data_IF_920088857784
#
_entry.id   IF_920088857784
#
_cell.length_a   1.000
_cell.length_b   1.000
_cell.length_c   1.000
_cell.angle_alpha   90.00
_cell.angle_beta   90.00
_cell.angle_gamma   90.00
#
_symmetry.space_group_name_H-M   'P 1'
#
loop_
_entity.id
_entity.type
_entity.pdbx_description
1 polymer ?
#
# COMPACT_ATOMS: atom_id res chain seq x y z
N UNK A 1 -71.83 5.58 64.93
CA UNK A 1 -72.09 5.12 63.91
C UNK A 1 -71.66 5.78 62.60
N UNK A 2 -70.90 6.04 61.68
CA UNK A 2 -69.74 4.81 61.19
C UNK A 2 -68.42 5.63 60.63
N UNK A 3 -67.74 4.45 60.37
CA UNK A 3 -66.83 4.82 58.99
C UNK A 3 -65.51 5.58 58.59
N UNK A 4 -64.24 4.47 58.81
CA UNK A 4 -62.68 5.02 58.77
C UNK A 4 -62.93 5.16 57.06
N UNK A 5 -62.16 5.90 56.43
CA UNK A 5 -61.12 5.12 55.23
C UNK A 5 -59.66 6.33 55.76
N UNK A 6 -58.54 5.92 55.56
CA UNK A 6 -57.10 6.01 55.08
C UNK A 6 -56.99 6.30 53.72
N UNK A 7 -56.76 7.25 52.75
CA UNK A 7 -56.30 7.89 51.58
C UNK A 7 -54.33 7.01 51.69
N UNK A 8 -54.54 5.81 50.77
CA UNK A 8 -53.17 5.73 50.14
C UNK A 8 -52.82 6.46 49.03
N UNK A 9 -51.33 7.44 49.32
CA UNK A 9 -51.01 7.66 48.02
C UNK A 9 -49.77 6.93 47.24
N UNK A 10 -50.21 6.81 45.86
CA UNK A 10 -49.05 5.67 45.28
C UNK A 10 -48.17 6.66 44.57
N UNK A 11 -47.55 6.69 45.25
CA UNK A 11 -46.06 7.33 43.81
C UNK A 11 -45.72 6.69 42.60
N UNK A 12 -46.25 6.61 41.49
CA UNK A 12 -45.63 6.32 40.31
C UNK A 12 -44.17 6.68 40.36
N UNK A 13 -43.13 5.88 40.53
CA UNK A 13 -42.37 5.93 39.53
C UNK A 13 -42.19 6.04 38.31
N UNK A 14 -42.01 7.03 37.31
CA UNK A 14 -41.44 6.49 36.11
C UNK A 14 -40.26 6.14 35.85
N UNK A 15 -40.39 4.88 35.50
CA UNK A 15 -38.61 4.50 35.23
C UNK A 15 -38.03 5.30 33.70
N UNK A 16 -37.24 5.81 33.68
CA UNK A 16 -36.66 6.83 32.64
C UNK A 16 -35.44 5.30 31.84
N UNK A 17 -36.03 4.82 31.29
CA UNK A 17 -34.85 4.00 30.17
C UNK A 17 -34.49 4.60 29.00
N UNK A 18 -32.70 4.53 29.74
CA UNK A 18 -32.22 5.18 28.93
C UNK A 18 -31.84 3.90 27.67
N UNK A 19 -32.06 4.70 26.91
CA UNK A 19 -31.16 3.75 25.21
C UNK A 19 -29.75 3.88 25.44
N UNK A 20 -29.04 3.40 25.62
CA UNK A 20 -27.68 3.03 25.14
C UNK A 20 -27.72 2.85 23.92
N UNK A 21 -27.65 3.71 22.33
CA UNK A 21 -27.41 3.07 21.73
C UNK A 21 -25.56 3.02 21.92
N UNK A 22 -25.21 2.04 21.52
CA UNK A 22 -23.88 1.58 21.61
C UNK A 22 -23.15 2.06 20.16
N UNK A 23 -22.95 3.27 20.46
CA UNK A 23 -21.66 3.58 19.32
C UNK A 23 -20.60 2.02 19.36
N UNK A 24 -21.10 0.98 18.34
CA UNK A 24 -20.35 0.29 18.16
C UNK A 24 -18.85 1.27 16.87
N UNK A 25 -17.93 1.19 18.18
CA UNK A 25 -17.05 1.85 18.16
C UNK A 25 -16.06 1.06 16.83
N UNK A 26 -16.43 1.49 15.52
CA UNK A 26 -15.88 0.74 14.30
C UNK A 26 -14.25 0.97 14.46
N UNK A 27 -13.61 -0.16 15.44
CA UNK A 27 -12.77 -0.24 15.15
C UNK A 27 -11.91 -0.84 13.67
N UNK A 28 -10.47 -0.57 13.30
CA UNK A 28 -9.99 -1.14 11.97
C UNK A 28 -9.67 -2.60 12.17
N UNK A 29 -10.27 -3.20 11.00
CA UNK A 29 -10.34 -4.91 11.03
C UNK A 29 -10.13 -5.32 9.48
N UNK A 30 -8.84 -5.99 9.43
CA UNK A 30 -8.56 -7.35 8.19
C UNK A 30 -9.89 -7.87 8.35
N UNK A 31 -10.62 -7.52 6.95
CA UNK A 31 -11.51 -8.95 6.23
C UNK A 31 -11.01 -9.70 5.19
N UNK A 32 -11.52 -10.74 5.34
CA UNK A 32 -11.42 -12.25 4.40
C UNK A 32 -11.19 -11.51 2.65
N UNK A 33 -10.12 -11.85 2.43
CA UNK A 33 -10.09 -11.58 0.77
C UNK A 33 -11.20 -11.91 -0.71
N UNK A 34 -11.18 -10.83 -1.09
CA UNK A 34 -11.97 -10.76 -1.78
C UNK A 34 -11.97 -11.45 -3.42
N UNK A 35 -12.66 -12.64 -3.83
CA UNK A 35 -12.11 -13.20 -4.92
C UNK A 35 -11.80 -12.71 -6.38
N UNK A 36 -10.57 -13.09 -6.95
CA UNK A 36 -10.28 -12.35 -8.13
C UNK A 36 -11.10 -12.38 -8.91
N UNK A 37 -12.34 -13.10 -9.17
CA UNK A 37 -13.27 -12.87 -10.21
C UNK A 37 -14.48 -12.12 -9.96
N UNK A 38 -14.28 -11.46 -8.43
CA UNK A 38 -15.15 -10.18 -8.22
C UNK A 38 -14.47 -8.94 -8.53
N UNK A 39 -13.28 -9.34 -8.32
CA UNK A 39 -12.17 -7.88 -8.57
C UNK A 39 -12.41 -7.23 -10.53
N UNK A 40 -12.42 -8.71 -11.05
CA UNK A 40 -12.77 -8.18 -12.55
C UNK A 40 -13.61 -7.06 -12.67
N UNK A 41 -14.69 -7.22 -12.38
CA UNK A 41 -15.85 -6.51 -12.02
C UNK A 41 -15.35 -4.81 -11.85
N UNK A 42 -14.59 -4.70 -11.37
CA UNK A 42 -13.62 -3.44 -11.09
C UNK A 42 -12.76 -2.90 -12.17
N UNK A 43 -12.42 -3.37 -13.07
CA UNK A 43 -12.00 -3.97 -14.00
C UNK A 43 -10.46 -3.58 -14.21
N UNK A 44 -10.39 -4.70 -13.09
CA UNK A 44 -9.27 -5.78 -12.50
C UNK A 44 -8.82 -6.60 -12.91
N UNK A 45 -7.85 -6.67 -13.91
CA UNK A 45 -7.74 -8.34 -14.73
C UNK A 45 -7.01 -9.33 -13.62
N UNK A 46 -5.63 -8.49 -12.92
CA UNK A 46 -4.41 -9.52 -12.67
C UNK A 46 -3.44 -8.57 -11.39
N UNK A 47 -4.53 -8.93 -10.30
CA UNK A 47 -4.17 -8.05 -9.10
C UNK A 47 -3.03 -8.90 -8.83
N UNK A 48 -1.86 -7.87 -8.14
CA UNK A 48 -1.13 -8.73 -7.67
C UNK A 48 -0.69 -8.87 -6.53
N UNK A 49 -1.72 -7.95 -5.20
CA UNK A 49 -2.21 -8.09 -4.36
C UNK A 49 -3.17 -7.22 -4.09
N UNK A 50 -4.42 -7.79 -3.38
CA UNK A 50 -5.35 -6.70 -2.32
C UNK A 50 -5.78 -6.87 -0.78
N UNK A 51 -5.77 -6.07 -0.58
CA UNK A 51 -5.94 -6.16 0.86
C UNK A 51 -7.51 -5.51 1.27
N UNK A 52 -8.26 -6.10 2.27
CA UNK A 52 -9.84 -5.83 2.22
C UNK A 52 -9.62 -5.71 3.95
N UNK A 53 -10.55 -4.67 3.91
CA UNK A 53 -10.62 -3.88 5.75
C UNK A 53 -11.58 -3.38 5.90
N UNK A 54 -12.09 -2.84 7.31
CA UNK A 54 -12.93 -2.14 7.41
C UNK A 54 -12.32 -1.44 8.38
N UNK A 55 -12.89 -0.20 8.29
CA UNK A 55 -11.99 1.12 9.28
C UNK A 55 -13.43 2.10 10.22
N UNK A 56 -13.17 3.59 10.15
CA UNK A 56 -14.00 4.08 10.54
C UNK A 56 -14.90 4.57 9.85
N UNK A 57 -14.40 4.62 8.00
CA UNK A 57 -14.97 5.53 6.73
C UNK A 57 -15.96 4.15 6.36
N UNK A 58 -15.42 2.68 6.70
CA UNK A 58 -16.42 1.98 5.82
C UNK A 58 -15.26 0.64 5.45
N UNK A 59 -16.04 0.31 4.74
CA UNK A 59 -14.94 -0.98 3.51
C UNK A 59 -14.19 -0.52 3.14
N UNK A 60 -13.06 -1.19 3.19
CA UNK A 60 -11.53 -0.64 2.13
C UNK A 60 -11.20 -1.61 1.49
N UNK A 61 -10.82 -1.57 -0.04
CA UNK A 61 -10.42 -2.55 -0.50
C UNK A 61 -9.09 -1.74 -1.37
N UNK A 62 -7.51 -1.88 -0.57
CA UNK A 62 -6.36 -1.67 -1.44
C UNK A 62 -6.24 -2.84 -2.99
N UNK A 63 -6.39 -1.99 -3.74
CA UNK A 63 -5.63 -3.43 -4.76
C UNK A 63 -4.40 -2.73 -5.74
N UNK A 64 -3.11 -3.45 -5.97
CA UNK A 64 -2.54 -3.54 -6.41
C UNK A 64 -2.11 -4.20 -7.79
N UNK A 65 -2.14 -3.28 -8.60
CA UNK A 65 -2.32 -4.36 -10.14
C UNK A 65 -0.64 -3.63 -11.38
N UNK A 66 -0.53 -4.50 -12.14
CA UNK A 66 0.21 -4.18 -12.92
C UNK A 66 -0.15 -4.37 -14.61
N UNK A 67 0.31 -3.81 -15.50
CA UNK A 67 -0.38 -3.80 -16.86
C UNK A 67 0.76 -3.35 -17.93
N UNK A 68 1.52 -4.54 -18.44
CA UNK A 68 2.26 -4.62 -19.03
C UNK A 68 2.26 -4.63 -20.84
N UNK A 69 2.97 -3.65 -21.55
CA UNK A 69 2.32 -3.16 -22.42
C UNK A 69 3.66 -2.34 -23.38
N UNK A 70 3.16 -1.13 -24.35
CA UNK A 70 4.12 -0.63 -25.12
C UNK A 70 3.63 0.38 -25.48
N UNK A 71 4.69 1.36 -25.51
CA UNK A 71 4.43 3.00 -25.85
C UNK A 71 5.29 2.88 -27.00
N UNK A 72 5.26 4.38 -27.69
CA UNK A 72 5.72 5.07 -28.83
C UNK A 72 6.31 6.35 -28.09
N UNK A 73 7.95 5.39 -28.28
CA UNK A 73 9.22 6.87 -27.75
C UNK A 73 8.90 7.84 -28.58
N UNK A 74 9.21 9.06 -27.82
CA UNK A 74 9.06 10.12 -28.54
C UNK A 74 9.83 10.93 -29.36
N UNK A 75 11.40 10.19 -29.03
CA UNK A 75 12.15 10.62 -30.02
C UNK A 75 12.67 9.87 -31.05
N UNK A 76 12.20 8.50 -31.44
CA UNK A 76 12.73 7.93 -31.93
C UNK A 76 11.57 7.16 -32.90
N UNK A 77 10.28 7.19 -32.41
CA UNK A 77 9.13 6.91 -32.73
C UNK A 77 9.34 5.44 -33.12
N UNK A 78 10.02 4.43 -31.96
CA UNK A 78 9.86 3.44 -32.22
C UNK A 78 8.97 2.69 -31.21
N UNK A 79 8.01 1.41 -31.01
CA UNK A 79 7.67 1.05 -30.27
C UNK A 79 8.52 0.47 -28.58
N UNK A 80 8.72 0.95 -27.79
CA UNK A 80 9.35 0.24 -26.54
C UNK A 80 8.30 -0.09 -25.49
N UNK A 81 9.09 -0.96 -24.72
CA UNK A 81 8.34 -1.94 -23.57
C UNK A 81 7.87 -0.37 -22.45
N UNK A 82 6.91 -1.41 -21.84
CA UNK A 82 6.10 0.22 -21.19
C UNK A 82 5.13 -1.08 -20.06
N UNK A 83 5.44 -0.52 -18.56
CA UNK A 83 5.13 -0.76 -17.36
C UNK A 83 4.05 0.08 -16.77
N UNK A 84 3.21 -0.15 -16.52
CA UNK A 84 1.76 0.69 -15.81
C UNK A 84 1.38 0.19 -14.31
N UNK A 85 2.04 0.62 -13.18
CA UNK A 85 1.29 0.08 -12.10
C UNK A 85 0.36 1.31 -11.30
N UNK A 86 -0.19 0.18 -11.07
CA UNK A 86 -1.91 0.88 -10.42
C UNK A 86 -1.81 0.82 -9.22
N UNK A 87 -2.17 1.65 -8.15
CA UNK A 87 -2.49 1.08 -7.07
C UNK A 87 -3.66 1.78 -6.44
N UNK A 88 -4.86 1.04 -6.49
CA UNK A 88 -6.00 1.54 -6.11
C UNK A 88 -7.09 1.36 -4.64
N UNK A 89 -7.04 2.32 -4.04
CA UNK A 89 -8.50 2.60 -2.59
C UNK A 89 -9.42 2.97 -3.33
N UNK A 90 -10.41 0.99 -3.41
CA UNK A 90 -11.87 1.20 -3.35
C UNK A 90 -12.22 1.25 -1.92
N UNK A 91 -13.38 1.80 -1.79
CA UNK A 91 -14.44 1.50 -0.43
C UNK A 91 -15.88 1.55 -0.89
N UNK A 92 -16.64 1.34 0.41
CA UNK A 92 -18.11 1.49 0.29
C UNK A 92 -18.79 1.69 1.29
N UNK A 93 -19.72 1.92 1.60
CA UNK A 93 -20.98 2.21 2.91
C UNK A 93 -21.45 1.14 3.41
N UNK A 94 -22.37 0.20 2.66
CA UNK A 94 -22.30 -1.16 3.24
C UNK A 94 -22.03 -2.11 2.34
N UNK A 95 -21.96 -3.29 2.84
CA UNK A 95 -21.77 -4.40 1.91
C UNK A 95 -22.48 -4.94 0.85
N UNK A 96 -23.60 -3.89 0.99
CA UNK A 96 -24.20 -4.75 -0.56
C UNK A 96 -23.73 -3.26 -1.90
N UNK A 97 -23.48 -2.39 -1.29
CA UNK A 97 -23.41 -1.40 -1.91
C UNK A 97 -21.80 -1.98 -2.52
N UNK A 98 -21.48 -1.30 -3.81
CA UNK A 98 -20.57 -1.39 -5.53
C UNK A 98 -19.32 -0.68 -4.32
N UNK A 99 -18.08 -1.25 -4.51
CA UNK A 99 -16.99 -0.40 -4.19
C UNK A 99 -17.04 0.27 -5.56
N UNK A 100 -16.42 1.89 -5.13
CA UNK A 100 -15.88 2.84 -5.72
C UNK A 100 -14.19 3.25 -5.26
N UNK A 101 -14.08 3.57 -6.51
CA UNK A 101 -12.69 4.79 -6.29
C UNK A 101 -12.45 5.85 -5.26
N UNK A 102 -11.96 5.48 -4.04
CA UNK A 102 -11.64 6.39 -3.28
C UNK A 102 -10.58 7.39 -3.68
N UNK A 103 -9.20 6.64 -4.25
CA UNK A 103 -8.41 7.04 -4.96
C UNK A 103 -7.61 6.51 -5.50
N UNK A 104 -6.58 6.81 -6.33
CA UNK A 104 -5.38 5.62 -7.36
C UNK A 104 -4.31 6.62 -7.46
N UNK A 105 -3.29 5.78 -7.37
CA UNK A 105 -1.81 5.99 -7.57
C UNK A 105 -1.38 5.19 -9.11
N UNK A 106 -0.94 5.93 -10.27
CA UNK A 106 -0.55 5.69 -11.54
C UNK A 106 0.72 5.84 -11.60
N UNK A 107 1.64 4.63 -11.71
CA UNK A 107 3.33 5.24 -12.70
C UNK A 107 3.12 4.45 -13.45
N UNK A 108 3.93 5.22 -14.60
CA UNK A 108 4.31 4.50 -15.99
C UNK A 108 5.71 4.37 -16.23
N UNK A 109 6.07 3.36 -16.54
CA UNK A 109 7.81 3.43 -17.22
C UNK A 109 7.66 2.99 -18.12
N UNK A 110 8.77 3.63 -19.02
CA UNK A 110 8.58 2.78 -20.54
C UNK A 110 10.25 2.96 -20.64
N UNK A 111 10.78 2.21 -21.53
CA UNK A 111 11.93 1.72 -21.63
C UNK A 111 12.68 1.23 -23.02
N UNK A 112 13.17 2.55 -23.66
CA UNK A 112 14.07 1.81 -24.73
C UNK A 112 14.94 1.35 -25.27
N UNK A 113 15.06 -0.05 -26.09
CA UNK A 113 15.81 -0.87 -25.85
C UNK A 113 16.80 -1.39 -24.93
N UNK A 114 16.28 -1.52 -23.07
CA UNK A 114 17.01 -1.76 -22.45
C UNK A 114 16.11 -2.61 -21.60
N UNK A 115 16.57 -2.88 -20.09
CA UNK A 115 16.19 -4.04 -19.09
C UNK A 115 14.91 -2.89 -18.11
N UNK A 116 13.42 -3.59 -18.93
CA UNK A 116 12.47 -2.91 -17.98
C UNK A 116 11.87 -3.44 -16.57
N UNK A 117 12.10 -3.15 -15.20
CA UNK A 117 11.69 -3.92 -13.79
C UNK A 117 11.53 -3.08 -13.37
N UNK A 118 10.18 -3.23 -12.90
CA UNK A 118 9.03 -2.25 -12.60
C UNK A 118 7.77 -3.36 -11.39
N UNK A 119 8.00 -2.88 -10.39
CA UNK A 119 6.72 -3.70 -9.55
C UNK A 119 7.03 -3.11 -8.13
N UNK A 120 5.57 -3.70 -7.80
CA UNK A 120 5.24 -3.18 -6.08
C UNK A 120 6.24 -4.08 -4.93
N UNK A 121 6.72 -3.73 -3.90
CA UNK A 121 7.45 -4.12 -2.80
C UNK A 121 6.48 -4.53 -2.17
N UNK A 122 5.35 -5.84 -2.24
CA UNK A 122 4.18 -6.06 -1.93
C UNK A 122 4.24 -7.04 -0.51
N UNK A 123 5.54 -6.87 0.07
CA UNK A 123 5.48 -7.19 1.47
C UNK A 123 5.42 -6.29 2.48
N UNK A 124 5.73 -4.99 2.06
CA UNK A 124 6.02 -3.93 2.48
C UNK A 124 4.75 -2.63 1.99
N UNK A 125 3.97 -3.24 1.49
CA UNK A 125 2.41 -2.52 0.85
C UNK A 125 1.36 -3.11 1.62
N UNK A 126 0.57 -2.52 2.47
CA UNK A 126 -0.12 -3.07 3.00
C UNK A 126 -0.89 -2.08 3.95
N UNK A 127 -2.06 -2.45 4.68
CA UNK A 127 -2.51 -1.34 5.14
C UNK A 127 -2.97 -2.19 6.54
N UNK A 128 -3.18 -0.77 7.72
CA UNK A 128 -2.60 -1.04 8.96
C UNK A 128 -3.57 0.47 9.92
N UNK A 129 -3.95 0.21 10.71
CA UNK A 129 -4.20 1.51 12.08
C UNK A 129 -3.17 1.62 12.77
N UNK A 130 -1.88 2.54 12.25
CA UNK A 130 -0.92 2.81 12.50
C UNK A 130 -0.97 3.30 13.87
N UNK A 131 -1.58 4.83 13.90
CA UNK A 131 -1.71 5.81 15.11
C UNK A 131 -2.94 5.05 15.63
N UNK A 132 -3.97 4.07 15.60
CA UNK A 132 -4.72 4.15 16.69
C UNK A 132 -6.02 4.53 16.73
N UNK A 133 -6.45 5.53 15.89
CA UNK A 133 -7.53 6.23 15.72
C UNK A 133 -8.98 5.51 14.92
N UNK A 134 -8.61 4.40 14.38
CA UNK A 134 -9.51 3.87 13.60
C UNK A 134 -9.86 4.38 12.09
N UNK A 135 -8.73 4.71 11.74
CA UNK A 135 -8.96 5.07 10.43
C UNK A 135 -7.55 4.33 9.87
N UNK A 136 -7.91 3.53 8.82
CA UNK A 136 -6.86 3.08 7.67
C UNK A 136 -5.74 3.78 7.29
N UNK A 137 -4.54 3.92 7.98
CA UNK A 137 -3.27 4.25 6.67
C UNK A 137 -2.57 2.84 5.61
N UNK A 138 -2.60 3.28 4.33
CA UNK A 138 -2.48 2.82 3.60
C UNK A 138 -1.47 3.04 2.76
N UNK A 139 0.01 1.71 2.63
CA UNK A 139 1.08 2.65 2.50
C UNK A 139 1.10 1.56 1.38
N UNK A 140 1.86 2.29 -0.03
CA UNK A 140 2.26 1.92 -0.95
C UNK A 140 3.84 1.98 -1.46
N UNK A 141 4.87 1.01 -2.17
CA UNK A 141 5.97 0.75 -2.05
C UNK A 141 5.98 0.07 -3.41
N UNK A 142 6.60 1.01 -4.79
CA UNK A 142 7.04 0.65 -5.47
C UNK A 142 8.45 0.83 -5.94
N UNK A 143 9.41 0.32 -7.33
CA UNK A 143 10.30 0.59 -7.64
C UNK A 143 10.24 0.79 -9.32
N UNK A 144 10.84 1.02 -9.83
CA UNK A 144 11.08 1.49 -11.06
C UNK A 144 12.62 1.71 -11.76
N UNK A 145 12.90 0.62 -12.83
CA UNK A 145 14.11 0.44 -13.75
C UNK A 145 14.04 0.54 -15.18
N UNK A 146 14.71 0.91 -15.64
CA UNK A 146 15.22 1.33 -16.79
C UNK A 146 16.89 1.25 -17.01
N UNK A 147 17.30 -0.11 -17.68
CA UNK A 147 18.67 0.16 -17.54
C UNK A 147 19.02 -1.23 -18.28
N UNK A 148 20.61 -1.34 -18.38
CA UNK A 148 21.26 -2.38 -19.02
C UNK A 148 22.67 -3.23 -17.84
N UNK A 149 22.48 -2.58 -17.23
CA UNK A 149 23.77 -2.39 -16.29
C UNK A 149 23.05 -2.45 -13.96
N UNK A 150 24.47 -2.44 -13.77
CA UNK A 150 24.28 -1.82 -12.68
C UNK A 150 23.86 -0.69 -11.88
N UNK A 151 22.77 -0.10 -12.44
CA UNK A 151 22.58 1.21 -11.82
C UNK A 151 21.06 0.93 -10.53
N UNK A 152 21.53 1.64 -9.82
CA UNK A 152 19.95 2.13 -8.90
C UNK A 152 18.74 2.07 -9.42
N UNK A 153 17.57 1.36 -8.81
CA UNK A 153 16.29 1.14 -8.87
C UNK A 153 15.65 2.99 -8.29
N UNK A 154 14.93 3.57 -9.22
CA UNK A 154 13.89 4.54 -8.53
C UNK A 154 13.06 3.80 -7.67
N UNK A 155 12.84 4.42 -6.64
CA UNK A 155 11.69 3.80 -6.00
C UNK A 155 11.06 4.77 -5.01
N UNK A 156 9.67 4.70 -5.28
CA UNK A 156 8.27 5.40 -4.65
C UNK A 156 8.07 4.98 -2.96
N UNK A 157 7.69 5.73 -2.06
CA UNK A 157 6.84 5.13 -0.77
C UNK A 157 5.59 5.91 -0.73
N UNK A 158 4.48 5.67 -1.07
CA UNK A 158 3.88 6.50 -0.54
C UNK A 158 2.84 6.12 0.64
N UNK A 159 2.34 6.80 1.68
CA UNK A 159 1.71 6.12 2.58
C UNK A 159 0.57 7.53 2.72
N UNK A 160 -1.19 6.62 2.77
CA UNK A 160 -2.47 7.77 2.80
C UNK A 160 -3.39 7.34 3.67
N UNK A 161 -3.52 8.51 4.47
CA UNK A 161 -4.84 8.54 5.53
C UNK A 161 -5.51 9.46 4.73
N UNK A 162 -6.79 9.08 5.01
CA UNK A 162 -7.98 9.84 4.28
C UNK A 162 -7.59 10.73 2.98
N UNK A 163 -7.12 12.13 3.49
CA UNK A 163 -7.02 12.68 2.25
C UNK A 163 -5.41 12.84 2.48
N UNK A 164 -4.68 12.49 3.67
CA UNK A 164 -3.20 12.80 3.75
C UNK A 164 -2.39 12.05 2.62
N UNK A 165 -1.22 12.64 2.28
CA UNK A 165 -0.40 12.05 1.58
C UNK A 165 1.14 12.19 2.06
N UNK A 166 2.14 11.34 2.21
CA UNK A 166 3.01 11.04 2.95
C UNK A 166 4.21 10.13 2.02
N UNK A 167 5.00 11.08 1.25
CA UNK A 167 5.67 10.10 0.61
C UNK A 167 7.57 9.96 0.73
N UNK A 168 8.00 9.24 0.61
CA UNK A 168 9.31 9.27 0.14
C UNK A 168 9.58 9.02 -1.31
N UNK A 169 10.73 9.12 -2.06
CA UNK A 169 11.04 9.29 -3.48
C UNK A 169 12.63 8.92 -3.05
N UNK A 170 13.20 8.26 -4.21
CA UNK A 170 14.54 8.34 -3.84
C UNK A 170 15.07 6.73 -4.86
N UNK A 171 16.71 5.82 -4.74
CA UNK A 171 17.30 5.39 -5.08
C UNK A 171 18.01 4.32 -4.16
N UNK A 172 17.45 2.99 -4.97
CA UNK A 172 18.27 2.10 -4.31
C UNK A 172 19.65 1.80 -4.27
N UNK A 173 20.32 1.40 -2.79
CA UNK A 173 21.83 1.45 -2.90
C UNK A 173 22.38 0.49 -2.92
N UNK A 174 23.04 0.40 -4.03
CA UNK A 174 24.09 -0.74 -4.48
C UNK A 174 25.63 -0.54 -4.03
N UNK A 175 25.87 -1.57 -3.64
CA UNK A 175 27.32 -1.94 -3.42
C UNK A 175 28.27 -2.92 -4.04
N UNK A 176 28.63 -2.80 -5.16
CA UNK A 176 29.28 -3.72 -5.93
C UNK A 176 31.11 -4.05 -5.20
N UNK A 177 31.64 -4.79 -5.62
CA UNK A 177 32.79 -5.66 -5.01
C UNK A 177 33.76 -4.80 -5.22
N UNK A 178 34.19 -4.25 -4.64
CA UNK A 178 35.75 -3.18 -4.63
C UNK A 178 35.21 -2.16 -5.00
N UNK A 179 34.12 -1.53 -5.73
CA UNK A 179 33.68 -0.06 -5.66
C UNK A 179 32.60 0.59 -4.67
N UNK A 180 32.57 1.16 -4.90
CA UNK A 180 32.28 2.77 -3.83
C UNK A 180 30.65 2.35 -4.11
N UNK A 181 29.95 2.74 -2.91
CA UNK A 181 28.19 2.75 -3.25
C UNK A 181 27.54 3.27 -4.03
N UNK A 182 26.60 2.87 -5.26
CA UNK A 182 25.95 4.13 -5.91
C UNK A 182 24.65 3.97 -5.51
N UNK A 183 23.93 5.00 -5.60
CA UNK A 183 22.62 5.35 -5.33
C UNK A 183 22.21 5.21 -4.01
N UNK A 184 21.29 5.06 -3.18
CA UNK A 184 20.63 5.02 -1.96
C UNK A 184 19.86 6.67 -1.32
N UNK A 185 20.04 7.94 -2.40
CA UNK A 185 19.46 8.82 -2.31
C UNK A 185 17.72 8.53 -1.62
N UNK A 186 17.66 9.78 -1.09
CA UNK A 186 16.28 9.58 -0.13
C UNK A 186 15.80 11.30 0.21
N UNK A 187 14.38 11.27 -0.70
CA UNK A 187 14.11 12.49 -0.40
C UNK A 187 12.33 12.35 0.36
N UNK A 188 12.10 13.05 1.42
CA UNK A 188 11.18 12.85 1.77
C UNK A 188 10.36 14.25 1.67
N UNK A 189 8.80 13.91 1.31
CA UNK A 189 7.50 14.79 1.57
C UNK A 189 7.63 15.99 2.32
N UNK A 190 7.24 17.29 2.54
CA UNK A 190 7.16 18.41 3.44
C UNK A 190 6.27 17.72 4.31
N UNK A 191 5.06 17.11 3.36
CA UNK A 191 3.91 16.40 4.73
C UNK A 191 4.36 15.32 5.47
N UNK A 192 5.60 14.38 5.01
CA UNK A 192 6.00 13.34 5.78
C UNK A 192 6.89 13.89 7.11
N UNK A 193 7.45 15.35 6.37
CA UNK A 193 8.65 15.70 7.98
C UNK A 193 7.92 16.73 8.52
N UNK A 194 6.56 16.75 8.73
CA UNK A 194 5.76 17.31 9.60
C UNK A 194 4.79 16.32 10.00
N UNK A 195 4.78 14.63 9.87
CA UNK A 195 3.61 14.07 10.25
C UNK A 195 3.70 13.53 11.61
N UNK A 196 3.04 13.33 12.19
CA UNK A 196 2.88 12.05 13.45
C UNK A 196 4.13 11.26 13.02
N UNK A 197 4.53 11.07 14.64
CA UNK A 197 5.90 10.20 14.63
C UNK A 197 5.73 9.27 14.21
N UNK A 198 4.91 8.19 14.64
CA UNK A 198 4.12 6.77 14.23
C UNK A 198 4.14 6.84 12.54
N UNK A 199 3.97 7.84 11.88
CA UNK A 199 3.46 7.82 10.39
C UNK A 199 5.38 7.70 9.82
N UNK A 200 5.86 8.77 10.39
CA UNK A 200 7.54 8.59 9.88
C UNK A 200 8.04 7.43 10.40
N UNK A 201 7.90 6.96 11.55
CA UNK A 201 8.81 5.56 11.95
C UNK A 201 8.40 5.09 11.19
N UNK A 202 7.12 4.53 10.95
CA UNK A 202 6.81 3.25 9.97
C UNK A 202 7.28 4.05 8.47
N UNK A 203 6.73 4.70 7.60
CA UNK A 203 8.01 4.91 6.58
C UNK A 203 9.65 4.88 6.45
N UNK A 204 10.10 5.46 7.82
CA UNK A 204 11.36 4.58 8.34
C UNK A 204 11.46 2.92 7.61
N UNK A 205 10.96 2.37 8.18
CA UNK A 205 11.09 1.26 8.87
C UNK A 205 10.74 0.46 7.41
N UNK A 206 10.07 1.22 6.39
CA UNK A 206 9.46 0.37 4.93
C UNK A 206 10.64 0.96 4.45
N UNK A 207 10.99 1.92 4.20
CA UNK A 207 12.79 2.53 3.18
C UNK A 207 13.63 1.54 3.59
N UNK A 208 14.01 1.34 5.35
CA UNK A 208 14.84 0.48 5.43
C UNK A 208 15.33 -1.29 4.83
N UNK A 209 13.88 -1.49 5.13
CA UNK A 209 13.80 -2.69 4.27
C UNK A 209 13.88 -2.73 2.76
N UNK A 210 13.52 -2.03 1.93
CA UNK A 210 13.68 -1.85 0.18
C UNK A 210 14.56 -1.52 -0.07
N UNK A 211 15.46 -0.32 0.49
CA UNK A 211 16.57 0.69 -0.05
C UNK A 211 17.77 -0.11 -0.88
N UNK A 212 18.04 -1.48 0.23
CA UNK A 212 19.00 -2.50 -0.65
C UNK A 212 18.55 -3.38 -0.93
N UNK A 213 19.81 -3.70 -2.77
CA UNK A 213 19.54 -4.34 -3.25
C UNK A 213 20.68 -5.47 -2.91
N UNK A 214 20.17 -6.95 -2.57
CA UNK A 214 21.03 -7.86 -2.12
C UNK A 214 21.64 -8.19 -3.59
N UNK A 215 23.36 -8.04 -4.00
CA UNK A 215 24.46 -7.97 -4.72
C UNK A 215 24.19 -9.50 -5.87
N UNK A 216 23.08 -10.38 -5.28
CA UNK A 216 22.92 -12.01 -6.11
C UNK A 216 22.39 -12.20 -6.87
N UNK A 217 21.39 -11.50 -6.98
CA UNK A 217 20.03 -11.40 -8.24
C UNK A 217 20.91 -11.32 -9.57
N UNK A 218 21.79 -10.97 -9.64
CA UNK A 218 22.47 -10.17 -11.05
C UNK A 218 23.44 -11.19 -11.74
N UNK A 219 23.70 -11.93 -10.86
CA UNK A 219 25.44 -12.36 -11.45
C UNK A 219 24.77 -14.32 -11.89
N UNK A 220 24.43 -14.87 -12.74
CA UNK A 220 25.15 -16.56 -13.20
C UNK A 220 25.78 -16.74 -12.52
N UNK A 221 25.86 -17.81 -11.73
CA UNK A 221 27.15 -18.51 -10.56
C UNK A 221 28.53 -18.63 -12.32
N UNK A 222 29.23 -18.22 -11.31
CA UNK A 222 30.23 -18.30 -11.77
C UNK A 222 30.91 -20.07 -12.17
N UNK A 223 30.61 -20.34 -12.97
CA UNK A 223 31.31 -21.94 -12.96
C UNK A 223 32.67 -22.00 -12.88
N UNK A 224 33.38 -21.76 -11.77
CA UNK A 224 34.15 -22.70 -11.40
C UNK A 224 34.14 -24.27 -11.96
N UNK A 225 34.64 -24.51 -13.35
CA UNK A 225 35.12 -25.53 -14.25
C UNK A 225 36.84 -25.72 -13.64
N UNK A 226 37.20 -26.25 -12.66
CA UNK A 226 38.48 -26.81 -12.38
C UNK A 226 39.18 -27.18 -13.55
N UNK A 227 39.81 -26.73 -14.25
CA UNK A 227 40.86 -27.09 -15.78
C UNK A 227 41.54 -28.31 -15.18
N UNK A 228 41.28 -28.99 -16.18
CA UNK A 228 41.75 -30.30 -16.28
C UNK A 228 43.35 -30.19 -16.72
N UNK A 229 44.30 -30.40 -15.39
CA UNK A 229 45.46 -30.03 -15.56
C UNK A 229 46.15 -31.45 -15.82
N UNK A 230 45.93 -32.15 -16.55
CA UNK A 230 46.57 -33.43 -17.56
C UNK A 230 47.62 -33.36 -17.95
N UNK A 231 49.10 -33.28 -17.51
CA UNK A 231 50.20 -33.84 -18.23
C UNK A 231 50.68 -35.06 -17.67
#
# INVERSE_FOLDING_TARGET
MPVKHPWLSASMAISSVLLLAACEQKNFETLPAIPVDQLEVLGVQTPIKSVHFRDRDGEGLLVLSRVDGQATDPDTEQEVDKVQLKATLYGRAAERDAFKPRWQIEQETSCPGLDLDVDFYTDVSDVSDLNKDGVAEVTVASHAFCGGGIDPHDISIELREGQASYTITGQSLITPAGEEPIGGERDDSASLKNAPQVLREHMDAVWQQVYKRPWSETSPPVDDDPEDDTE
#
